data_IF_315893286641
#
_entry.id   IF_315893286641
#
_cell.length_a   1.000
_cell.length_b   1.000
_cell.length_c   1.000
_cell.angle_alpha   90.00
_cell.angle_beta   90.00
_cell.angle_gamma   90.00
#
_symmetry.space_group_name_H-M   'P 1'
#
loop_
_entity.id
_entity.type
_entity.pdbx_description
1 polymer ?
#
# COMPACT_ATOMS: atom_id res chain seq x y z
N UNK A 1 -5.76 1.01 -5.81
CA UNK A 1 -5.01 1.62 -4.77
C UNK A 1 -5.53 2.81 -3.64
N UNK A 2 -6.44 3.35 -3.66
CA UNK A 2 -7.46 3.92 -2.32
C UNK A 2 -8.53 3.58 -2.21
N UNK A 3 -9.34 2.25 -2.71
CA UNK A 3 -9.92 1.45 -2.19
C UNK A 3 -9.27 0.49 -0.65
N UNK A 4 -8.25 -0.18 -1.78
CA UNK A 4 -7.70 -0.79 -0.63
C UNK A 4 -6.52 -0.57 0.19
N UNK A 5 -6.25 1.03 0.25
CA UNK A 5 -5.61 1.97 1.20
C UNK A 5 -7.18 2.10 2.56
N UNK A 6 -8.41 1.99 1.96
CA UNK A 6 -9.09 2.48 2.60
C UNK A 6 -9.38 1.06 3.27
N UNK A 7 -8.93 -0.11 3.53
CA UNK A 7 -9.19 -1.33 4.31
C UNK A 7 -8.11 -1.55 5.31
N UNK A 8 -6.91 -0.57 4.74
CA UNK A 8 -6.01 -0.38 5.88
C UNK A 8 -6.93 0.64 6.91
N UNK A 9 -7.68 1.25 6.38
CA UNK A 9 -8.08 2.81 7.20
C UNK A 9 -7.48 3.67 7.32
N UNK A 10 -8.28 5.29 8.51
CA UNK A 10 -7.77 6.41 7.96
C UNK A 10 -6.60 6.55 9.08
N UNK A 11 -6.04 7.68 9.01
CA UNK A 11 -5.30 8.45 10.05
C UNK A 11 -5.86 8.53 11.26
N UNK A 12 -6.71 8.97 11.42
CA UNK A 12 -7.63 9.13 12.76
C UNK A 12 -7.82 7.95 13.11
N UNK A 13 -7.74 6.49 12.92
CA UNK A 13 -8.10 5.21 13.24
C UNK A 13 -9.70 5.26 13.61
N UNK A 14 -9.83 5.24 12.53
CA UNK A 14 -11.72 5.74 12.51
C UNK A 14 -12.71 4.37 11.55
N UNK A 15 -11.81 3.91 11.03
CA UNK A 15 -12.29 2.95 9.83
C UNK A 15 -10.81 2.00 9.34
N UNK A 16 -11.34 0.96 8.92
CA UNK A 16 -10.68 0.30 8.21
C UNK A 16 -10.35 -0.58 9.60
N UNK A 17 -8.54 -1.42 9.12
CA UNK A 17 -7.95 -2.09 10.34
C UNK A 17 -7.80 -1.42 11.76
N UNK A 18 -7.47 0.22 11.04
CA UNK A 18 -6.82 1.03 12.68
C UNK A 18 -8.31 1.49 13.26
N UNK A 19 -9.14 1.54 12.51
CA UNK A 19 -10.39 1.22 13.54
C UNK A 19 -10.82 0.08 14.35
N UNK A 20 -10.51 -1.09 13.69
CA UNK A 20 -10.75 -2.16 14.72
C UNK A 20 -9.91 -2.71 15.58
N UNK A 21 -8.58 -2.16 15.14
CA UNK A 21 -7.85 -2.09 16.62
C UNK A 21 -7.78 -1.23 17.58
N UNK A 22 -8.38 -0.03 17.12
CA UNK A 22 -9.14 0.94 18.25
C UNK A 22 -10.21 0.67 18.86
N UNK A 23 -11.09 -0.14 18.53
CA UNK A 23 -12.37 -0.61 18.87
C UNK A 23 -12.05 -1.62 20.07
N UNK A 24 -11.03 -2.60 19.66
CA UNK A 24 -10.70 -3.89 20.37
C UNK A 24 -9.99 -2.93 21.96
N UNK A 25 -9.16 -2.28 21.31
CA UNK A 25 -8.64 -1.34 22.81
C UNK A 25 -9.87 -0.95 23.52
N UNK A 26 -10.73 -0.10 23.47
CA UNK A 26 -11.81 0.38 24.08
C UNK A 26 -12.86 -0.24 24.77
N UNK A 27 -12.80 -1.75 24.00
CA UNK A 27 -13.74 -3.08 24.09
C UNK A 27 -12.86 -3.71 25.63
N UNK A 28 -11.66 -3.82 25.08
CA UNK A 28 -11.26 -4.41 26.13
C UNK A 28 -11.24 -4.19 27.89
N UNK A 29 -10.51 -2.26 27.59
CA UNK A 29 -10.18 -1.39 28.68
C UNK A 29 -11.90 -1.00 29.27
N UNK A 30 -13.25 -1.11 28.25
CA UNK A 30 -14.20 -0.76 29.22
C UNK A 30 -15.04 -2.72 29.56
N UNK A 31 -14.06 -3.35 28.89
CA UNK A 31 -14.53 -4.85 29.85
C UNK A 31 -14.04 -4.83 31.48
N UNK A 32 -12.62 -4.61 31.27
CA UNK A 32 -11.92 -4.15 32.66
C UNK A 32 -12.26 -3.44 33.73
N UNK A 33 -12.43 -2.11 33.24
CA UNK A 33 -13.24 -1.50 34.16
C UNK A 33 -14.76 -1.13 34.66
N UNK A 34 -15.68 -1.72 33.68
CA UNK A 34 -17.08 -1.74 33.70
C UNK A 34 -17.45 -3.27 34.28
N UNK A 35 -17.26 -4.35 33.42
CA UNK A 35 -17.59 -5.11 33.87
C UNK A 35 -16.82 -6.50 34.15
N UNK A 36 -15.77 -6.20 34.49
CA UNK A 36 -14.63 -7.06 35.44
C UNK A 36 -14.92 -6.44 37.18
N UNK A 37 -15.98 -8.05 37.89
CA UNK A 37 -16.21 -7.61 39.15
C UNK A 37 -14.95 -8.14 40.11
N UNK A 38 -13.59 -8.40 39.13
CA UNK A 38 -12.70 -9.17 39.87
C UNK A 38 -11.25 -8.54 39.33
N UNK A 39 -10.47 -8.00 40.66
CA UNK A 39 -9.43 -7.33 39.87
C UNK A 39 -8.73 -8.14 39.26
N UNK A 40 -8.32 -9.06 39.81
CA UNK A 40 -7.32 -10.37 38.83
C UNK A 40 -7.79 -10.41 37.36
N UNK A 41 -8.93 -10.07 37.20
CA UNK A 41 -9.73 -10.45 36.10
C UNK A 41 -9.34 -9.11 34.71
N UNK A 42 -9.53 -7.96 35.57
CA UNK A 42 -9.46 -6.61 35.17
C UNK A 42 -7.68 -6.76 34.48
N UNK A 43 -6.86 -7.17 35.37
CA UNK A 43 -5.06 -7.21 35.37
C UNK A 43 -5.13 -8.00 34.39
N UNK A 44 -5.70 -9.12 34.09
CA UNK A 44 -5.52 -9.81 32.78
C UNK A 44 -5.82 -9.69 31.69
N UNK A 45 -7.20 -8.47 31.68
CA UNK A 45 -7.16 -8.10 30.65
C UNK A 45 -6.51 -7.00 29.76
N UNK A 46 -5.99 -6.07 30.80
CA UNK A 46 -5.47 -5.34 30.42
C UNK A 46 -3.69 -5.80 29.95
N UNK A 47 -3.49 -6.78 30.79
CA UNK A 47 -1.79 -7.25 30.26
C UNK A 47 -2.69 -7.89 28.91
N UNK A 48 -3.56 -8.79 28.64
CA UNK A 48 -3.59 -8.81 27.31
C UNK A 48 -3.91 -8.07 25.92
N UNK A 49 -4.22 -6.75 26.43
CA UNK A 49 -3.92 -5.23 25.81
C UNK A 49 -2.45 -4.89 25.39
N UNK A 50 -1.83 -5.37 26.56
CA UNK A 50 -0.75 -5.05 26.25
C UNK A 50 0.10 -5.57 25.51
N UNK A 51 -0.08 -6.95 25.38
CA UNK A 51 0.69 -8.07 24.49
C UNK A 51 -0.01 -7.85 22.97
N UNK A 52 -0.96 -7.90 22.62
CA UNK A 52 -1.96 -7.74 21.91
C UNK A 52 -1.31 -6.56 20.68
N UNK A 53 -1.38 -5.58 21.55
CA UNK A 53 -1.27 -4.07 20.67
C UNK A 53 0.07 -3.85 19.90
N UNK A 54 1.32 -4.20 20.15
CA UNK A 54 2.38 -4.65 19.32
C UNK A 54 1.81 -5.21 17.79
N UNK A 55 1.53 -6.36 18.00
CA UNK A 55 0.96 -7.36 17.08
C UNK A 55 0.48 -6.77 16.33
N UNK A 56 -0.93 -6.37 16.94
CA UNK A 56 -1.69 -5.21 15.24
C UNK A 56 -1.56 -4.38 15.30
N UNK A 57 -0.12 -3.56 16.15
CA UNK A 57 0.78 -2.63 15.08
C UNK A 57 1.94 -3.07 14.11
N UNK A 58 1.63 -4.03 14.31
CA UNK A 58 2.83 -4.89 13.20
C UNK A 58 1.81 -5.08 12.14
N UNK A 59 1.24 -5.20 12.30
CA UNK A 59 0.00 -5.75 11.11
C UNK A 59 -0.19 -4.45 10.17
N UNK A 60 -0.67 -3.65 11.14
CA UNK A 60 -0.68 -2.74 10.10
C UNK A 60 0.51 -1.75 9.61
N UNK A 61 1.15 -1.60 10.01
CA UNK A 61 2.77 -1.32 9.24
C UNK A 61 2.88 -2.21 8.38
N UNK A 62 3.22 -3.38 8.51
CA UNK A 62 3.00 -4.53 6.92
C UNK A 62 2.84 -4.32 6.28
N UNK A 63 0.99 -4.27 6.32
CA UNK A 63 -0.14 -3.79 5.13
C UNK A 63 0.32 -2.43 4.43
N UNK A 64 0.57 -1.68 5.43
CA UNK A 64 1.11 0.09 4.65
C UNK A 64 2.42 -0.27 3.56
N UNK A 65 3.62 -0.95 4.14
CA UNK A 65 4.83 -1.47 3.27
C UNK A 65 4.57 -2.02 2.00
N UNK A 66 3.34 -3.07 2.42
CA UNK A 66 2.81 -3.93 1.05
C UNK A 66 2.17 -2.83 0.09
N UNK A 67 1.72 -2.23 0.31
CA UNK A 67 0.60 -0.79 -0.50
C UNK A 67 1.67 -0.40 -1.28
N UNK A 68 2.68 0.15 0.18
CA UNK A 68 3.90 1.09 -0.99
C UNK A 68 4.35 0.63 -1.71
N UNK A 69 4.77 -0.70 -1.14
CA UNK A 69 6.04 -1.35 -2.22
C UNK A 69 5.30 -2.20 -3.92
N UNK A 70 3.90 -2.25 -3.70
CA UNK A 70 3.05 -2.80 -5.00
C UNK A 70 3.14 -1.73 -5.48
N UNK A 71 2.76 -0.28 -5.24
CA UNK A 71 2.52 1.27 -6.02
C UNK A 71 4.05 1.32 -6.75
N UNK A 72 4.91 1.13 -6.10
CA UNK A 72 6.00 1.60 -6.48
C UNK A 72 7.03 0.61 -7.58
N UNK A 73 6.62 -0.73 -7.35
CA UNK A 73 6.68 -1.79 -8.57
C UNK A 73 5.93 -1.63 -9.89
N UNK A 74 4.40 -0.86 -9.64
CA UNK A 74 3.41 -0.85 -10.29
C UNK A 74 4.04 0.53 -12.00
N UNK A 75 4.83 1.36 -10.69
CA UNK A 75 5.51 2.27 -11.14
C UNK A 75 6.64 2.20 -12.20
N UNK A 76 7.22 1.39 -11.66
CA UNK A 76 8.31 1.11 -11.88
C UNK A 76 8.48 0.22 -13.43
N UNK A 77 7.67 -0.66 -13.31
CA UNK A 77 6.92 -1.53 -14.49
C UNK A 77 6.71 -0.48 -15.85
N UNK A 78 5.74 0.50 -15.40
CA UNK A 78 4.80 1.55 -16.68
C UNK A 78 6.32 2.31 -17.01
N UNK A 79 7.64 2.71 -15.91
CA UNK A 79 8.34 3.93 -16.55
C UNK A 79 9.20 2.90 -17.63
N UNK A 80 9.58 1.49 -16.62
CA UNK A 80 10.44 0.84 -17.94
C UNK A 80 9.46 0.66 -19.15
N UNK A 81 8.41 0.51 -19.50
CA UNK A 81 7.75 0.44 -20.38
C UNK A 81 7.62 1.33 -21.58
N UNK A 82 7.88 2.08 -20.99
CA UNK A 82 8.32 3.91 -21.74
C UNK A 82 9.52 4.05 -22.26
N UNK A 83 10.25 3.91 -21.42
CA UNK A 83 11.66 4.04 -21.66
C UNK A 83 12.59 3.32 -22.99
N UNK A 84 11.44 1.99 -22.27
CA UNK A 84 11.81 0.51 -24.04
C UNK A 84 10.96 1.61 -25.00
N UNK A 85 9.78 2.05 -25.00
CA UNK A 85 9.52 2.29 -26.46
C UNK A 85 9.77 3.23 -26.88
N UNK A 86 10.13 4.67 -26.06
CA UNK A 86 11.27 5.32 -26.31
C UNK A 86 12.33 5.20 -27.03
N UNK A 87 13.07 4.51 -26.49
CA UNK A 87 14.30 3.92 -27.31
C UNK A 87 13.64 3.19 -28.80
N UNK A 88 12.94 2.35 -28.54
CA UNK A 88 12.74 1.55 -29.71
C UNK A 88 11.79 2.64 -31.01
N UNK A 89 10.96 3.57 -30.68
CA UNK A 89 11.23 4.90 -30.99
C UNK A 89 12.09 5.24 -31.83
N UNK A 90 13.44 5.80 -31.03
CA UNK A 90 14.67 6.43 -31.25
C UNK A 90 15.79 5.18 -32.51
N UNK A 91 15.00 3.76 -32.11
CA UNK A 91 15.94 3.14 -33.13
C UNK A 91 15.10 2.50 -34.32
N UNK A 92 13.63 2.91 -34.14
CA UNK A 92 13.30 2.86 -35.34
C UNK A 92 13.37 3.76 -36.28
N UNK A 93 14.46 3.23 -37.53
CA UNK A 93 15.19 4.05 -38.51
C UNK A 93 14.00 5.18 -39.14
N UNK A 94 14.08 5.87 -39.88
CA UNK A 94 13.37 7.30 -40.85
C UNK A 94 12.45 6.15 -41.76
N UNK A 95 11.52 6.21 -41.67
CA UNK A 95 10.53 6.00 -43.05
C UNK A 95 10.79 6.97 -43.91
N UNK A 96 11.68 6.40 -44.89
CA UNK A 96 11.59 6.92 -46.13
C UNK A 96 10.36 6.90 -46.92
N UNK A 97 10.09 8.43 -47.49
CA UNK A 97 8.87 8.74 -48.49
C UNK A 97 9.25 8.37 -49.96
N UNK A 98 8.53 7.84 -50.14
CA UNK A 98 8.68 7.05 -51.74
C UNK A 98 8.24 7.87 -52.66
N UNK A 99 7.66 9.35 -51.98
CA UNK A 99 7.15 10.56 -52.56
C UNK A 99 8.04 11.79 -52.58
N UNK A 100 8.50 11.94 -52.22
CA UNK A 100 10.14 12.37 -51.54
C UNK A 100 11.04 12.44 -52.50
N UNK A 101 11.55 12.82 -53.47
CA UNK A 101 13.05 13.17 -54.68
C UNK A 101 14.08 13.14 -53.52
N UNK A 102 14.38 13.52 -52.54
CA UNK A 102 15.61 14.07 -51.57
C UNK A 102 15.30 13.62 -50.41
N UNK A 103 14.73 12.38 -50.30
CA UNK A 103 14.82 10.93 -48.81
C UNK A 103 15.03 10.14 -49.56
N UNK A 104 16.45 9.84 -49.91
CA UNK A 104 17.15 8.68 -50.33
C UNK A 104 17.55 7.28 -49.22
N UNK A 105 17.29 6.19 -49.36
CA UNK A 105 17.75 5.16 -48.52
C UNK A 105 19.43 5.35 -47.68
N UNK A 106 19.69 5.16 -47.38
CA UNK A 106 21.16 5.64 -46.15
C UNK A 106 22.18 5.08 -46.76
N UNK A 107 22.14 3.86 -47.69
CA UNK A 107 22.97 3.09 -48.87
C UNK A 107 22.57 2.61 -50.29
N UNK A 108 22.78 3.81 -50.76
CA UNK A 108 22.66 4.13 -52.32
C UNK A 108 23.78 5.33 -52.70
#
# INVERSE_FOLDING_TARGET
MAAVNGHLGDQEGTSGLTGHVRDLGDAVVAASETCADSLPVSIALNGFLEHCSPDCRSMIEKTASAITGCSDATNHYRDGALDMAAEAQANAGVLFDPNDPNDLPPNL
#
